data_IF_995177106181
#
_entry.id   IF_995177106181
#
_cell.length_a   1.000
_cell.length_b   1.000
_cell.length_c   1.000
_cell.angle_alpha   90.00
_cell.angle_beta   90.00
_cell.angle_gamma   90.00
#
_symmetry.space_group_name_H-M   'P 1'
#
loop_
_entity.id
_entity.type
_entity.pdbx_description
1 polymer ?
#
# COMPACT_ATOMS: atom_id res chain seq x y z
N UNK A 1 -2.03 15.21 13.78
CA UNK A 1 -2.70 15.49 12.27
C UNK A 1 -3.47 14.07 12.36
N UNK A 2 -4.74 14.48 12.69
CA UNK A 2 -5.65 13.22 13.09
C UNK A 2 -6.75 12.60 12.14
N UNK A 3 -5.53 11.58 11.74
CA UNK A 3 -6.40 10.82 10.65
C UNK A 3 -8.05 10.26 11.33
N UNK A 4 -9.03 10.70 10.52
CA UNK A 4 -9.89 10.38 10.91
C UNK A 4 -10.07 8.59 10.46
N UNK A 5 -10.74 7.93 10.73
CA UNK A 5 -11.51 6.63 10.65
C UNK A 5 -12.09 6.37 9.70
N UNK A 6 -11.83 7.03 8.03
CA UNK A 6 -12.39 6.51 7.06
C UNK A 6 -11.21 5.39 6.08
N UNK A 7 -11.65 4.32 5.76
CA UNK A 7 -11.06 3.12 5.33
C UNK A 7 -9.58 4.11 4.12
N UNK A 8 -8.45 3.80 4.59
CA UNK A 8 -7.52 4.63 4.17
C UNK A 8 -7.42 3.86 2.48
N UNK A 9 -7.26 4.05 1.56
CA UNK A 9 -7.03 3.18 0.52
C UNK A 9 -5.51 4.13 -0.05
N UNK A 10 -4.96 2.82 -0.44
CA UNK A 10 -3.81 3.40 -0.91
C UNK A 10 -3.27 2.37 -2.29
N UNK A 11 -3.19 2.99 -3.33
CA UNK A 11 -2.69 2.69 -4.61
C UNK A 11 -1.11 2.65 -5.05
N UNK A 12 -0.68 1.29 -5.26
CA UNK A 12 0.60 1.15 -4.95
C UNK A 12 1.10 0.79 -6.42
N UNK A 13 1.92 0.95 -7.25
CA UNK A 13 2.90 0.38 -8.11
C UNK A 13 3.97 -0.33 -7.50
N UNK A 14 4.39 -1.52 -7.73
CA UNK A 14 4.93 -1.87 -6.79
C UNK A 14 6.51 -2.45 -7.54
N UNK A 15 7.77 -2.62 -7.53
CA UNK A 15 8.64 -2.76 -7.77
C UNK A 15 8.72 -4.19 -8.57
N UNK A 16 7.81 -4.75 -8.53
CA UNK A 16 7.66 -6.22 -9.55
C UNK A 16 6.50 -5.96 -10.28
N UNK A 17 6.47 -4.30 -10.99
CA UNK A 17 5.09 -4.09 -11.31
C UNK A 17 3.61 -4.39 -11.67
N UNK A 18 3.50 -5.24 -10.10
CA UNK A 18 2.66 -5.41 -9.90
C UNK A 18 1.92 -4.06 -8.96
N UNK A 19 0.48 -3.36 -9.88
CA UNK A 19 -0.25 -2.55 -9.27
C UNK A 19 -1.69 -3.37 -8.06
N UNK A 20 -1.28 -2.55 -6.61
CA UNK A 20 -1.37 -3.01 -5.26
C UNK A 20 -2.71 -2.30 -4.88
N UNK A 21 -3.85 -2.68 -4.47
CA UNK A 21 -4.68 -1.76 -3.61
C UNK A 21 -4.00 -1.99 -2.05
N UNK A 22 -3.70 -1.26 -0.93
CA UNK A 22 -3.72 -1.46 0.29
C UNK A 22 -5.04 -0.73 0.88
N UNK A 23 -4.92 -1.96 1.95
CA UNK A 23 -6.59 -1.00 2.83
C UNK A 23 -5.76 -1.17 4.02
N UNK A 24 -6.03 0.82 4.83
CA UNK A 24 -5.45 0.56 5.67
C UNK A 24 -6.56 0.86 6.86
N UNK A 25 -5.82 0.27 7.91
CA UNK A 25 -7.46 0.14 9.34
C UNK A 25 -6.88 0.63 10.57
N UNK A 26 -6.77 1.71 11.18
CA UNK A 26 -5.76 2.47 12.50
C UNK A 26 -4.29 2.11 12.34
N UNK A 27 -4.13 2.73 10.80
CA UNK A 27 -2.34 3.05 10.47
C UNK A 27 -1.83 1.64 10.16
N UNK A 28 -2.68 0.94 9.84
CA UNK A 28 -2.04 -1.05 9.61
C UNK A 28 -2.97 -1.06 8.28
N UNK A 29 -2.11 -1.66 7.63
CA UNK A 29 -2.52 -2.54 6.49
C UNK A 29 -3.04 -3.97 6.75
N UNK A 30 -4.68 -3.85 6.50
CA UNK A 30 -5.30 -5.00 6.71
C UNK A 30 -5.50 -6.30 5.69
N UNK A 31 -5.28 -5.33 4.79
CA UNK A 31 -5.49 -6.08 3.09
C UNK A 31 -5.14 -5.57 2.37
N UNK A 32 -4.40 -6.50 1.13
CA UNK A 32 -3.91 -5.69 0.09
C UNK A 32 -4.64 -6.73 -1.40
N UNK A 33 -5.11 -5.96 -1.98
CA UNK A 33 -5.88 -6.59 -3.51
C UNK A 33 -4.99 -6.12 -5.01
N UNK A 34 -4.82 -7.28 -6.39
CA UNK A 34 -4.25 -7.04 -7.12
C UNK A 34 -5.23 -6.17 -7.81
N UNK A 35 -4.97 -5.11 -8.49
CA UNK A 35 -5.72 -4.19 -9.31
C UNK A 35 -5.03 -4.49 -11.07
N UNK A 36 -6.41 -4.17 -11.85
CA UNK A 36 -5.29 -4.33 -13.45
C UNK A 36 -4.65 -2.74 -13.55
N UNK A 37 -4.28 -2.18 -14.52
CA UNK A 37 -3.46 -1.10 -14.92
C UNK A 37 -4.88 0.02 -15.38
N UNK A 38 -5.58 -0.30 -15.92
CA UNK A 38 -6.93 0.52 -16.12
C UNK A 38 -7.21 1.26 -14.80
N UNK A 39 -7.01 0.88 -13.37
CA UNK A 39 -7.62 1.20 -12.20
C UNK A 39 -6.56 1.77 -11.58
N UNK A 40 -5.45 1.35 -12.10
CA UNK A 40 -4.03 1.93 -11.76
C UNK A 40 -3.47 3.23 -11.69
N UNK A 41 -4.26 3.75 -12.76
CA UNK A 41 -4.24 5.51 -13.18
C UNK A 41 -3.66 6.58 -11.92
N UNK A 42 -3.87 6.39 -10.76
CA UNK A 42 -3.89 6.66 -9.49
C UNK A 42 -2.80 6.30 -9.04
N UNK A 43 -2.06 5.32 -9.31
CA UNK A 43 -1.26 4.66 -8.27
C UNK A 43 -0.15 5.42 -7.84
N UNK A 44 0.54 5.57 -6.69
CA UNK A 44 1.75 6.11 -6.41
C UNK A 44 2.54 5.09 -6.32
N UNK A 45 3.94 5.10 -7.14
CA UNK A 45 4.93 4.73 -6.89
C UNK A 45 5.87 4.13 -6.08
N UNK A 46 5.99 2.97 -5.38
CA UNK A 46 6.37 2.70 -4.07
C UNK A 46 7.37 3.53 -3.43
N UNK A 47 8.51 3.67 -4.42
CA UNK A 47 9.51 4.74 -4.26
C UNK A 47 9.23 5.81 -3.74
N UNK A 48 8.05 6.64 -3.97
CA UNK A 48 8.00 7.99 -3.73
C UNK A 48 6.84 7.42 -2.34
N UNK A 49 6.43 6.46 -1.69
CA UNK A 49 5.83 6.63 -0.40
C UNK A 49 7.24 6.85 0.54
N UNK A 50 6.88 7.60 1.80
CA UNK A 50 8.14 7.54 2.75
C UNK A 50 7.97 6.43 3.24
N UNK A 51 9.27 6.61 4.04
CA UNK A 51 9.94 5.19 4.57
C UNK A 51 8.98 4.18 5.60
N UNK A 52 8.26 5.04 6.40
CA UNK A 52 6.76 4.35 7.13
C UNK A 52 6.53 3.43 6.61
N UNK A 53 5.82 3.84 5.42
CA UNK A 53 4.64 3.33 4.55
C UNK A 53 5.25 2.07 3.56
N UNK A 54 6.59 2.43 3.08
CA UNK A 54 7.17 1.10 2.57
C UNK A 54 8.25 0.10 3.45
N UNK A 55 8.17 0.39 4.27
CA UNK A 55 8.10 -0.67 5.82
C UNK A 55 7.34 -1.05 6.11
N UNK A 56 6.00 -0.52 6.34
CA UNK A 56 4.30 -1.40 6.92
C UNK A 56 4.22 -2.56 5.32
N UNK A 57 4.21 -2.00 4.25
CA UNK A 57 3.96 -2.74 3.55
C UNK A 57 4.72 -3.74 2.93
N UNK A 58 6.11 -3.54 3.31
CA UNK A 58 7.34 -4.87 3.34
C UNK A 58 6.86 -5.84 4.59
N UNK A 59 6.96 -5.44 5.24
CA UNK A 59 6.19 -6.21 6.93
C UNK A 59 5.06 -7.15 6.51
N UNK A 60 4.28 -5.99 5.43
CA UNK A 60 2.94 -7.21 4.98
C UNK A 60 2.97 -8.18 4.00
N UNK A 61 3.73 -7.54 3.10
CA UNK A 61 3.87 -8.46 1.70
C UNK A 61 4.68 -9.97 1.67
N UNK A 62 5.66 -9.60 2.92
CA UNK A 62 7.10 -10.30 3.28
C UNK A 62 7.03 -10.83 4.43
N UNK A 63 6.51 -11.11 5.55
CA UNK A 63 6.46 -11.65 6.92
C UNK A 63 7.11 -12.07 7.20
N UNK A 64 7.99 -12.86 6.55
CA UNK A 64 9.59 -13.44 7.06
C UNK A 64 10.54 -12.45 6.96
N UNK A 65 10.53 -11.14 6.64
CA UNK A 65 11.92 -10.24 6.91
C UNK A 65 12.28 -9.72 7.97
N UNK A 66 11.95 -10.39 9.11
CA UNK A 66 12.65 -10.47 10.27
C UNK A 66 12.92 -11.65 10.74
#
# INVERSE_FOLDING_TARGET
>A
MRIAEINNLLFVNMPDCSNLLFVFKNSRIVSSKRIADINAKNAISFYKLTFEIQNAINIFVNPKAI
#
